data_IF_778446040102
#
_entry.id   IF_778446040102
#
_cell.length_a   1.000
_cell.length_b   1.000
_cell.length_c   1.000
_cell.angle_alpha   90.00
_cell.angle_beta   90.00
_cell.angle_gamma   90.00
#
_symmetry.space_group_name_H-M   'P 1'
#
loop_
_entity.id
_entity.type
_entity.pdbx_description
1 polymer ?
2 non-polymer ?
3 non-polymer ?
4 non-polymer ?
5 non-polymer ?
6 water ?
#
# COMPACT_ATOMS: atom_id res chain seq x y z
N UNK A 4 17.97 -6.84 -22.44
CA UNK A 4 19.23 -6.42 -21.75
C UNK A 4 19.01 -5.09 -20.99
N UNK A 5 18.05 -5.01 -20.07
CA UNK A 5 17.68 -3.72 -19.41
C UNK A 5 17.03 -3.92 -18.05
N UNK A 6 17.22 -2.93 -17.18
CA UNK A 6 16.57 -2.84 -15.86
C UNK A 6 15.64 -1.63 -15.87
N UNK A 7 14.42 -1.79 -15.35
CA UNK A 7 13.45 -0.67 -15.19
C UNK A 7 13.11 -0.56 -13.70
N UNK A 8 13.27 0.64 -13.15
CA UNK A 8 12.90 0.96 -11.75
C UNK A 8 11.62 1.77 -11.71
N UNK A 9 10.71 1.40 -10.80
CA UNK A 9 9.47 2.17 -10.51
C UNK A 9 9.42 2.40 -9.01
N UNK A 10 8.71 3.43 -8.58
CA UNK A 10 8.62 3.75 -7.13
C UNK A 10 7.19 3.56 -6.63
N UNK A 11 7.06 2.99 -5.44
CA UNK A 11 5.79 2.91 -4.68
C UNK A 11 5.99 3.64 -3.36
N UNK A 12 4.92 4.27 -2.86
CA UNK A 12 4.86 4.81 -1.48
C UNK A 12 3.73 4.10 -0.75
N UNK A 13 4.06 3.51 0.39
CA UNK A 13 3.10 2.88 1.31
C UNK A 13 3.06 3.82 2.50
N UNK A 14 1.91 4.01 3.08
CA UNK A 14 1.91 4.80 4.30
C UNK A 14 0.64 4.61 5.05
N UNK A 15 0.54 5.34 6.14
CA UNK A 15 -0.70 5.36 6.94
C UNK A 15 -0.82 6.63 7.75
N UNK A 16 -2.06 6.93 8.09
CA UNK A 16 -2.44 7.95 9.08
C UNK A 16 -3.28 7.30 10.17
N UNK A 17 -3.13 7.81 11.38
CA UNK A 17 -3.94 7.38 12.54
C UNK A 17 -4.13 8.56 13.48
N UNK A 18 -5.34 8.68 14.01
CA UNK A 18 -5.64 9.72 15.02
C UNK A 18 -6.63 9.16 16.04
N UNK A 19 -6.50 9.68 17.25
CA UNK A 19 -7.39 9.39 18.40
C UNK A 19 -8.73 10.07 18.09
N UNK A 20 -9.86 9.38 18.18
CA UNK A 20 -11.15 10.10 17.98
C UNK A 20 -11.38 11.05 19.18
N UNK A 21 -12.17 12.10 18.98
CA UNK A 21 -12.60 12.98 20.09
C UNK A 21 -13.39 12.11 21.08
N UNK A 22 -14.19 11.19 20.57
CA UNK A 22 -14.97 10.25 21.40
C UNK A 22 -14.93 8.88 20.75
N UNK A 23 -14.67 7.82 21.51
CA UNK A 23 -14.72 6.47 20.95
C UNK A 23 -16.06 6.16 20.28
N UNK A 24 -16.05 5.19 19.37
CA UNK A 24 -17.28 4.66 18.75
C UNK A 24 -18.06 3.95 19.85
N UNK A 25 -19.30 3.56 19.55
CA UNK A 25 -20.15 2.73 20.46
C UNK A 25 -19.46 1.38 20.73
N UNK A 26 -18.64 0.87 19.80
CA UNK A 26 -17.94 -0.43 20.00
C UNK A 26 -16.75 -0.24 20.95
N UNK A 27 -16.40 1.01 21.26
CA UNK A 27 -15.21 1.39 22.03
C UNK A 27 -13.94 1.60 21.20
N UNK A 28 -14.03 1.71 19.86
CA UNK A 28 -12.85 1.99 19.00
C UNK A 28 -12.39 3.42 19.24
N UNK A 29 -11.13 3.56 19.59
CA UNK A 29 -10.52 4.83 20.03
C UNK A 29 -9.90 5.61 18.87
N UNK A 30 -9.62 4.96 17.73
CA UNK A 30 -8.77 5.56 16.67
C UNK A 30 -9.45 5.42 15.31
N UNK A 31 -9.22 6.41 14.45
CA UNK A 31 -9.48 6.25 13.00
C UNK A 31 -8.12 6.10 12.33
N UNK A 32 -8.06 5.24 11.32
CA UNK A 32 -6.77 5.05 10.61
C UNK A 32 -7.03 4.77 9.14
N UNK A 33 -6.00 5.02 8.36
CA UNK A 33 -6.08 4.84 6.91
C UNK A 33 -4.70 4.37 6.45
N UNK A 34 -4.68 3.29 5.68
CA UNK A 34 -3.45 2.76 5.04
C UNK A 34 -3.60 2.89 3.52
N UNK A 35 -2.49 3.11 2.83
CA UNK A 35 -2.51 3.32 1.36
C UNK A 35 -1.23 2.82 0.70
N UNK A 36 -1.39 2.61 -0.60
CA UNK A 36 -0.29 2.47 -1.58
C UNK A 36 -0.54 3.50 -2.68
N UNK A 37 0.48 4.27 -3.06
CA UNK A 37 0.35 5.28 -4.14
C UNK A 37 1.66 5.36 -4.91
N UNK A 38 1.63 6.05 -6.04
CA UNK A 38 2.86 6.39 -6.77
C UNK A 38 3.35 7.76 -6.34
N UNK A 39 4.59 8.15 -6.69
CA UNK A 39 5.04 9.53 -6.50
C UNK A 39 4.19 10.47 -7.36
N UNK A 40 4.31 11.79 -7.13
CA UNK A 40 3.58 12.84 -7.89
C UNK A 40 3.75 12.57 -9.39
N UNK A 41 2.65 12.62 -10.14
CA UNK A 41 2.59 12.60 -11.63
C UNK A 41 2.47 11.16 -12.17
N UNK A 42 2.92 10.16 -11.41
CA UNK A 42 3.00 8.75 -11.88
C UNK A 42 1.62 8.14 -11.79
N UNK A 43 1.40 7.09 -12.55
CA UNK A 43 0.13 6.33 -12.50
C UNK A 43 0.48 4.83 -12.41
N UNK A 44 0.50 4.28 -11.19
CA UNK A 44 0.96 2.88 -10.93
C UNK A 44 -0.10 1.92 -11.47
N UNK A 45 -1.27 2.44 -11.79
CA UNK A 45 -2.38 1.59 -12.30
C UNK A 45 -1.97 0.97 -13.64
N UNK A 46 -1.01 1.54 -14.36
CA UNK A 46 -0.49 0.92 -15.61
C UNK A 46 0.11 -0.47 -15.35
N UNK A 47 0.78 -0.67 -14.21
CA UNK A 47 1.50 -1.94 -13.95
C UNK A 47 0.96 -2.69 -12.73
N UNK A 48 0.05 -2.10 -11.96
CA UNK A 48 -0.58 -2.74 -10.76
C UNK A 48 -1.96 -3.29 -11.15
N UNK A 49 -2.15 -4.60 -11.06
CA UNK A 49 -3.46 -5.26 -11.22
C UNK A 49 -4.33 -4.94 -10.01
N UNK A 50 -3.79 -5.12 -8.82
CA UNK A 50 -4.54 -4.83 -7.58
C UNK A 50 -3.60 -4.76 -6.39
N UNK A 51 -4.13 -4.22 -5.30
CA UNK A 51 -3.44 -4.20 -3.99
C UNK A 51 -4.37 -4.88 -2.98
N UNK A 52 -3.83 -5.87 -2.30
CA UNK A 52 -4.58 -6.61 -1.24
C UNK A 52 -4.00 -6.18 0.09
N UNK A 53 -4.85 -5.64 0.97
CA UNK A 53 -4.47 -5.29 2.37
C UNK A 53 -5.03 -6.39 3.29
N UNK A 54 -4.17 -7.15 3.94
CA UNK A 54 -4.59 -8.26 4.85
C UNK A 54 -4.75 -7.72 6.27
N UNK A 55 -5.96 -7.38 6.64
CA UNK A 55 -6.24 -6.80 7.97
C UNK A 55 -6.14 -7.90 9.03
N UNK A 56 -5.93 -7.53 10.28
CA UNK A 56 -6.01 -8.46 11.44
C UNK A 56 -7.30 -9.29 11.35
N UNK A 57 -7.27 -10.57 11.72
CA UNK A 57 -8.44 -11.49 11.64
C UNK A 57 -9.66 -10.90 12.38
N UNK A 58 -9.46 -9.99 13.34
CA UNK A 58 -10.57 -9.42 14.16
C UNK A 58 -11.48 -8.53 13.31
N UNK A 59 -11.01 -8.05 12.15
CA UNK A 59 -11.81 -7.14 11.30
C UNK A 59 -12.76 -7.98 10.46
N UNK A 60 -13.96 -7.48 10.13
CA UNK A 60 -14.82 -8.14 9.15
C UNK A 60 -14.17 -8.07 7.76
N UNK A 61 -14.41 -9.08 6.92
CA UNK A 61 -13.83 -9.26 5.57
C UNK A 61 -12.42 -8.68 5.54
N UNK A 62 -11.46 -9.28 6.27
CA UNK A 62 -10.13 -8.69 6.47
C UNK A 62 -9.21 -8.69 5.24
N UNK A 63 -9.57 -9.46 4.21
CA UNK A 63 -8.89 -9.47 2.89
C UNK A 63 -9.51 -8.34 2.08
N UNK A 64 -8.88 -7.16 2.10
CA UNK A 64 -9.46 -5.94 1.48
C UNK A 64 -8.73 -5.71 0.14
N UNK A 65 -9.47 -5.67 -0.95
CA UNK A 65 -8.86 -5.65 -2.30
C UNK A 65 -9.21 -4.31 -2.95
N UNK A 66 -8.23 -3.63 -3.53
CA UNK A 66 -8.43 -2.42 -4.37
C UNK A 66 -7.89 -2.71 -5.78
N UNK A 67 -8.76 -2.75 -6.78
CA UNK A 67 -8.41 -3.04 -8.21
C UNK A 67 -8.15 -1.74 -8.96
N UNK A 68 -8.46 -0.59 -8.36
CA UNK A 68 -8.17 0.71 -8.97
C UNK A 68 -7.93 1.71 -7.85
N UNK A 69 -7.31 2.85 -8.15
CA UNK A 69 -7.02 3.83 -7.12
C UNK A 69 -8.31 4.50 -6.66
N UNK A 70 -8.39 5.01 -5.42
CA UNK A 70 -7.28 4.97 -4.48
C UNK A 70 -7.08 3.55 -3.92
N UNK A 71 -5.81 3.17 -3.79
CA UNK A 71 -5.39 1.89 -3.15
C UNK A 71 -5.29 2.20 -1.66
N UNK A 72 -6.40 2.02 -0.94
CA UNK A 72 -6.45 2.42 0.50
C UNK A 72 -7.55 1.68 1.23
N UNK A 73 -7.38 1.61 2.54
CA UNK A 73 -8.42 1.12 3.47
C UNK A 73 -8.56 2.18 4.55
N UNK A 74 -9.79 2.62 4.80
CA UNK A 74 -10.12 3.51 5.94
C UNK A 74 -10.82 2.66 7.00
N UNK A 75 -10.34 2.69 8.23
CA UNK A 75 -10.93 1.87 9.31
C UNK A 75 -10.98 2.60 10.65
N UNK A 76 -11.72 2.00 11.59
CA UNK A 76 -11.71 2.36 13.03
C UNK A 76 -11.25 1.16 13.85
N UNK A 77 -10.53 1.42 14.93
CA UNK A 77 -10.11 0.34 15.83
C UNK A 77 -9.43 0.86 17.07
N UNK A 78 -8.81 -0.04 17.81
CA UNK A 78 -8.26 0.24 19.15
C UNK A 78 -6.83 -0.29 19.28
N UNK A 79 -6.24 -0.94 18.27
CA UNK A 79 -4.84 -1.41 18.41
C UNK A 79 -4.12 -1.44 17.06
N UNK A 80 -2.82 -1.20 17.08
CA UNK A 80 -1.91 -1.44 15.94
C UNK A 80 -1.77 -2.93 15.65
N UNK A 81 -1.22 -3.28 14.48
CA UNK A 81 -0.91 -4.68 14.09
C UNK A 81 -0.03 -4.66 12.84
N UNK A 82 0.55 -5.81 12.52
CA UNK A 82 1.42 -6.00 11.34
C UNK A 82 0.48 -6.39 10.20
N UNK A 83 0.51 -5.63 9.10
CA UNK A 83 -0.43 -5.82 7.98
C UNK A 83 0.38 -6.25 6.77
N UNK A 84 0.22 -7.49 6.29
CA UNK A 84 0.77 -7.85 4.98
C UNK A 84 0.02 -7.03 3.93
N UNK A 85 0.77 -6.50 2.97
CA UNK A 85 0.21 -5.74 1.82
C UNK A 85 0.83 -6.33 0.56
N UNK A 86 -0.01 -6.89 -0.32
CA UNK A 86 0.44 -7.53 -1.57
C UNK A 86 0.09 -6.62 -2.75
N UNK A 87 1.07 -6.25 -3.53
CA UNK A 87 0.88 -5.45 -4.77
C UNK A 87 1.05 -6.42 -5.94
N UNK A 88 -0.03 -6.73 -6.63
CA UNK A 88 -0.04 -7.70 -7.76
C UNK A 88 0.24 -6.92 -9.05
N UNK A 89 1.05 -7.47 -9.96
CA UNK A 89 1.49 -6.76 -11.18
C UNK A 89 0.68 -7.24 -12.38
N UNK A 90 0.50 -6.41 -13.42
CA UNK A 90 -0.12 -6.86 -14.70
C UNK A 90 0.97 -7.51 -15.55
N UNK A 91 1.60 -8.56 -15.02
CA UNK A 91 2.87 -9.15 -15.52
C UNK A 91 2.58 -10.60 -15.85
N UNK A 92 3.20 -11.18 -16.86
CA UNK A 92 2.90 -12.60 -17.18
C UNK A 92 3.94 -13.48 -16.50
N UNK A 93 5.08 -12.93 -16.10
CA UNK A 93 6.21 -13.75 -15.60
C UNK A 93 6.54 -13.29 -14.18
N UNK A 94 7.53 -13.92 -13.56
CA UNK A 94 7.98 -13.57 -12.21
C UNK A 94 8.80 -12.29 -12.28
N UNK A 95 8.74 -11.41 -11.26
CA UNK A 95 7.80 -11.57 -10.15
C UNK A 95 6.38 -11.06 -10.49
N UNK A 96 5.38 -11.78 -10.01
CA UNK A 96 3.95 -11.53 -10.32
C UNK A 96 3.36 -10.59 -9.28
N UNK A 97 4.06 -10.43 -8.15
CA UNK A 97 3.57 -9.63 -7.01
C UNK A 97 4.76 -9.34 -6.11
N UNK A 98 4.63 -8.38 -5.22
CA UNK A 98 5.59 -8.16 -4.11
C UNK A 98 4.74 -8.09 -2.84
N UNK A 99 5.25 -8.61 -1.73
CA UNK A 99 4.56 -8.59 -0.42
C UNK A 99 5.38 -7.71 0.54
N UNK A 100 4.73 -6.76 1.19
CA UNK A 100 5.37 -5.91 2.21
C UNK A 100 4.75 -6.33 3.54
N UNK A 101 5.53 -6.20 4.61
CA UNK A 101 5.06 -6.34 6.00
C UNK A 101 4.95 -4.93 6.53
N UNK A 102 3.74 -4.41 6.66
CA UNK A 102 3.49 -3.00 7.05
C UNK A 102 3.17 -2.92 8.55
N UNK A 103 3.88 -2.06 9.28
CA UNK A 103 3.64 -1.82 10.72
C UNK A 103 2.53 -0.78 10.86
N UNK A 104 1.29 -1.21 11.03
CA UNK A 104 0.20 -0.22 11.24
C UNK A 104 0.10 0.13 12.73
N UNK A 105 0.87 1.12 13.18
CA UNK A 105 0.92 1.55 14.60
C UNK A 105 0.01 2.77 14.82
N UNK A 106 -0.59 2.83 16.01
CA UNK A 106 -1.50 3.93 16.44
C UNK A 106 -0.78 4.83 17.46
N UNK A 107 -1.22 6.08 17.65
CA UNK A 107 -0.61 7.03 18.62
C UNK A 107 -1.27 6.81 19.99
N UNK A 108 -0.47 6.60 21.04
CA UNK A 108 -0.92 6.58 22.45
C UNK A 108 -1.49 7.95 22.81
N UNK A 109 -2.40 7.99 23.79
CA UNK A 109 -3.04 9.24 24.28
C UNK A 109 -1.94 10.26 24.63
N UNK A 110 -2.12 11.51 24.21
CA UNK A 110 -1.12 12.59 24.41
C UNK A 110 -0.29 12.83 23.16
N UNK A 111 -0.01 11.79 22.37
CA UNK A 111 0.94 11.85 21.23
C UNK A 111 0.23 12.34 19.98
N UNK A 112 0.87 13.20 19.16
CA UNK A 112 0.23 13.73 17.96
C UNK A 112 -0.28 12.61 17.05
N UNK A 113 -1.14 12.94 16.08
CA UNK A 113 -1.59 11.96 15.09
C UNK A 113 -0.40 11.38 14.32
N UNK A 114 -0.57 10.18 13.77
CA UNK A 114 0.47 9.48 12.97
C UNK A 114 0.29 9.87 11.50
N UNK A 115 1.37 10.23 10.83
CA UNK A 115 1.34 10.50 9.37
C UNK A 115 2.67 9.96 8.84
N UNK A 116 2.71 8.66 8.48
CA UNK A 116 3.97 7.96 8.13
C UNK A 116 3.96 7.53 6.65
N UNK A 117 5.14 7.56 6.04
CA UNK A 117 5.39 7.17 4.64
C UNK A 117 6.63 6.26 4.55
N UNK A 118 6.50 5.23 3.73
CA UNK A 118 7.57 4.26 3.44
C UNK A 118 7.77 4.25 1.93
N UNK A 119 8.93 4.67 1.46
CA UNK A 119 9.25 4.75 0.01
C UNK A 119 9.91 3.44 -0.40
N UNK A 120 9.38 2.79 -1.44
CA UNK A 120 9.88 1.47 -1.91
C UNK A 120 10.28 1.63 -3.38
N UNK A 121 11.51 1.26 -3.71
CA UNK A 121 12.00 1.24 -5.12
C UNK A 121 11.94 -0.20 -5.63
N UNK A 122 11.20 -0.47 -6.70
CA UNK A 122 11.15 -1.82 -7.30
C UNK A 122 12.07 -1.80 -8.53
N UNK A 123 12.99 -2.75 -8.60
CA UNK A 123 13.90 -2.94 -9.75
C UNK A 123 13.45 -4.18 -10.51
N UNK A 124 12.90 -4.02 -11.72
CA UNK A 124 12.56 -5.14 -12.63
C UNK A 124 13.75 -5.38 -13.57
N UNK A 125 14.46 -6.49 -13.35
CA UNK A 125 15.48 -7.06 -14.27
C UNK A 125 14.77 -7.67 -15.48
N UNK A 126 15.11 -7.20 -16.68
CA UNK A 126 14.72 -7.79 -17.98
C UNK A 126 13.24 -8.16 -17.94
N UNK A 127 12.34 -7.19 -17.70
CA UNK A 127 10.92 -7.39 -17.98
C UNK A 127 10.69 -7.72 -19.46
N UNK A 128 9.61 -8.42 -19.75
CA UNK A 128 9.17 -8.63 -21.14
C UNK A 128 8.94 -7.26 -21.77
N UNK A 129 8.92 -7.21 -23.10
CA UNK A 129 8.57 -5.98 -23.85
C UNK A 129 7.23 -5.46 -23.36
N UNK A 130 6.23 -6.34 -23.32
CA UNK A 130 4.84 -6.02 -22.98
C UNK A 130 4.77 -5.38 -21.59
N UNK A 131 5.33 -6.02 -20.57
CA UNK A 131 5.33 -5.44 -19.21
C UNK A 131 6.16 -4.15 -19.16
N UNK A 132 7.22 -4.08 -19.95
CA UNK A 132 8.12 -2.89 -19.96
C UNK A 132 7.33 -1.67 -20.45
N UNK A 133 6.40 -1.84 -21.39
CA UNK A 133 5.49 -0.76 -21.83
C UNK A 133 4.68 -0.25 -20.62
N UNK A 134 4.15 -1.17 -19.82
CA UNK A 134 3.32 -0.80 -18.64
C UNK A 134 4.18 -0.04 -17.62
N UNK A 135 5.39 -0.50 -17.35
CA UNK A 135 6.27 0.18 -16.37
C UNK A 135 6.62 1.58 -16.86
N UNK A 136 6.91 1.73 -18.16
CA UNK A 136 7.30 3.04 -18.71
C UNK A 136 6.11 4.01 -18.70
N UNK A 137 4.91 3.55 -19.07
CA UNK A 137 3.67 4.36 -19.04
C UNK A 137 3.38 4.88 -17.62
N UNK A 138 3.80 4.16 -16.59
CA UNK A 138 3.58 4.54 -15.18
C UNK A 138 4.60 5.58 -14.72
N UNK A 139 5.64 5.82 -15.51
CA UNK A 139 6.72 6.76 -15.14
C UNK A 139 8.01 6.04 -14.79
N UNK A 140 8.09 4.75 -15.09
CA UNK A 140 9.30 3.95 -14.81
C UNK A 140 10.52 4.47 -15.56
N UNK A 141 11.70 4.10 -15.11
CA UNK A 141 13.00 4.64 -15.59
C UNK A 141 13.95 3.48 -15.90
N UNK A 142 14.57 3.50 -17.07
CA UNK A 142 15.62 2.51 -17.44
C UNK A 142 16.91 2.86 -16.70
N UNK A 143 17.56 1.90 -16.04
CA UNK A 143 18.84 2.14 -15.30
C UNK A 143 20.02 2.03 -16.28
X LIG B 1 6.83 5.25 -11.19
X LIG B 1 7.84 5.31 -10.22
X LIG B 1 5.56 4.78 -10.59
X LIG B 1 5.68 3.49 -10.00
X LIG C 1 15.60 6.81 -3.56
X LIG C 1 16.21 8.00 -4.01
X LIG C 1 16.52 5.67 -3.60
X LIG C 1 17.67 5.94 -4.37
X LIG D 1 6.64 -14.38 -7.36
X LIG D 1 6.03 -14.30 -8.76
X LIG D 1 6.23 -12.85 -6.57
X LIG D 1 8.40 -14.13 -7.54
X LIG E 1 -8.79 -4.85 16.29
X LIG E 1 -11.38 -5.32 15.50
X LIG E 1 -5.16 -5.54 16.44
X LIG E 1 -5.70 -6.39 17.59
X LIG E 1 -9.50 -3.77 15.97
X LIG E 1 -10.82 -4.05 15.40
X LIG E 1 -11.69 -3.23 14.72
X LIG E 1 -13.93 -3.57 13.65
X LIG E 1 -16.13 -2.80 12.15
X LIG E 1 -15.12 -4.26 13.78
X LIG E 1 -7.17 -6.02 17.77
X LIG E 1 -7.44 -4.84 16.82
X LIG E 1 -6.38 -5.03 15.71
X LIG E 1 -9.11 -2.60 16.14
X LIG E 1 -12.78 -4.01 14.38
X LIG E 1 -12.53 -5.25 14.88
X LIG E 1 -13.82 -2.51 12.76
X LIG E 1 -14.93 -2.14 12.00
X LIG E 1 -16.22 -3.84 13.06
X LIG E 1 -14.85 -1.14 11.08
X LIG F 1 -9.93 -10.68 -5.88
X LIG F 1 -9.98 -10.97 -7.29
X LIG F 1 -10.38 -11.81 -5.12
X LIG F 1 -8.58 -10.37 -5.51
X LIG F 1 -10.78 -9.55 -5.58
#
# INVERSE_FOLDING_TARGET
MDNQCTVQVRLELGHRAQLRKKPTTEGFTHDWMVFVRGPEQCDIQHFVEKVVFWLHDSFPKPRRVCKEPPYKVEESGYAGFIMPIEVHFKNKEEPRKVCFTYDLFLNLEGNPPVNHLRCEKLTFNNPTTEFRYKLLRAGGVMVMPEGAHHHHHH
EDO C1 O1 C2 O2
EDO C1 O1 C2 O2
DMS S O C1 C2
ZJF N1 N3 C4 C5 C6 C7 C8 C10 C13 C15 C1 C2 C3 O1 N2 C9 C11 C12 C14 O2
SO4 S O1 O2 O3 O4
#
